data_IF_410780900002
#
_entry.id   IF_410780900002
#
_cell.length_a   1.000
_cell.length_b   1.000
_cell.length_c   1.000
_cell.angle_alpha   90.00
_cell.angle_beta   90.00
_cell.angle_gamma   90.00
#
_symmetry.space_group_name_H-M   'P 1'
#
loop_
_entity.id
_entity.type
_entity.pdbx_description
1 polymer ?
#
# COMPACT_ATOMS: atom_id res chain seq x y z
N UNK A 1 -16.87 15.87 -12.20
CA UNK A 1 -16.29 15.85 -10.91
C UNK A 1 -17.12 16.20 -9.53
N UNK A 2 -17.44 15.54 -8.63
CA UNK A 2 -18.59 15.66 -7.79
C UNK A 2 -18.13 16.75 -6.70
N UNK A 3 -18.33 17.65 -6.01
CA UNK A 3 -17.63 18.37 -5.20
C UNK A 3 -16.99 17.79 -3.87
N UNK A 4 -17.47 16.70 -3.72
CA UNK A 4 -16.47 16.06 -2.95
C UNK A 4 -15.13 15.43 -3.29
N UNK A 5 -15.03 15.01 -4.81
CA UNK A 5 -13.78 14.41 -5.07
C UNK A 5 -12.79 15.66 -5.70
N UNK A 6 -13.66 16.86 -5.92
CA UNK A 6 -12.27 18.05 -6.20
C UNK A 6 -11.54 18.33 -5.23
N UNK A 7 -12.50 18.17 -3.74
CA UNK A 7 -11.48 18.80 -2.32
C UNK A 7 -10.47 17.48 -2.47
N UNK A 8 -10.09 16.10 -2.75
CA UNK A 8 -8.95 15.26 -2.32
C UNK A 8 -8.06 15.65 -3.01
N UNK A 9 -7.83 16.10 -4.24
CA UNK A 9 -7.23 16.66 -5.16
C UNK A 9 -6.69 18.13 -5.13
N UNK A 10 -7.06 18.97 -4.65
CA UNK A 10 -7.16 20.41 -4.16
C UNK A 10 -5.41 20.71 -4.51
N UNK A 11 -4.95 19.65 -3.46
CA UNK A 11 -3.48 20.65 -3.14
C UNK A 11 -2.44 20.05 -4.25
N UNK A 12 -2.80 18.81 -5.27
CA UNK A 12 -2.19 18.25 -6.34
C UNK A 12 -2.50 19.13 -7.31
N UNK A 13 -3.54 19.74 -7.89
CA UNK A 13 -3.93 20.75 -8.61
C UNK A 13 -3.32 22.25 -8.33
N UNK A 14 -2.89 22.57 -7.26
CA UNK A 14 -2.78 23.70 -6.73
C UNK A 14 -1.29 23.87 -7.22
N UNK A 15 -0.62 22.44 -6.65
CA UNK A 15 0.99 22.04 -7.06
C UNK A 15 1.07 22.43 -8.72
N UNK A 16 0.11 21.65 -9.54
CA UNK A 16 0.50 21.84 -10.98
C UNK A 16 0.54 23.18 -11.20
N UNK A 17 -0.58 23.68 -11.18
CA UNK A 17 -0.63 25.20 -11.77
C UNK A 17 0.53 26.40 -11.31
N UNK A 18 1.79 25.88 -10.92
CA UNK A 18 2.69 26.53 -10.32
C UNK A 18 3.81 26.08 -11.83
N UNK A 19 2.80 25.93 -12.73
CA UNK A 19 4.43 25.31 -13.73
C UNK A 19 4.88 24.18 -14.13
N UNK A 20 4.14 23.18 -13.36
CA UNK A 20 4.88 21.62 -13.76
C UNK A 20 5.18 21.36 -14.78
N UNK A 21 6.71 20.98 -15.34
CA UNK A 21 6.76 20.47 -16.24
C UNK A 21 6.42 19.40 -16.95
N UNK A 22 6.33 18.91 -18.17
CA UNK A 22 6.11 17.53 -18.97
C UNK A 22 6.67 16.43 -18.15
N UNK A 23 5.92 15.47 -17.15
CA UNK A 23 6.81 14.41 -16.43
C UNK A 23 5.82 13.11 -16.73
N UNK A 24 7.49 12.03 -16.85
CA UNK A 24 6.32 10.62 -16.88
C UNK A 24 7.53 9.34 -16.11
N UNK A 25 6.22 8.54 -15.51
CA UNK A 25 7.59 7.84 -14.97
C UNK A 25 6.57 6.22 -14.82
N UNK A 26 7.77 5.47 -14.29
CA UNK A 26 7.22 4.02 -14.66
C UNK A 26 7.46 3.21 -13.31
N UNK A 27 6.76 2.07 -12.80
CA UNK A 27 6.94 1.15 -11.72
C UNK A 27 6.79 -0.34 -12.03
N UNK A 28 7.72 -0.97 -12.02
CA UNK A 28 8.10 -2.04 -11.44
C UNK A 28 7.36 -3.12 -10.69
N UNK A 29 6.54 -4.07 -10.74
CA UNK A 29 5.90 -5.25 -9.82
C UNK A 29 6.67 -6.00 -9.86
N UNK A 30 8.12 -5.79 -9.00
CA UNK A 30 9.17 -5.83 -8.70
C UNK A 30 9.06 -7.77 -7.57
N UNK A 31 8.12 -7.59 -7.26
CA UNK A 31 8.14 -9.49 -6.61
C UNK A 31 7.42 -10.52 -7.90
N UNK A 32 6.96 -9.65 -8.79
CA UNK A 32 6.60 -10.56 -9.87
C UNK A 32 7.64 -10.40 -10.86
N UNK A 33 8.32 -9.78 -10.96
CA UNK A 33 9.41 -9.83 -11.51
C UNK A 33 10.53 -10.67 -10.84
N UNK A 34 10.86 -11.25 -9.94
CA UNK A 34 11.26 -11.98 -9.02
C UNK A 34 10.96 -13.31 -9.42
N UNK A 35 9.17 -13.34 -8.99
CA UNK A 35 8.60 -14.64 -9.19
C UNK A 35 9.13 -15.21 -10.85
N UNK A 36 8.95 -14.27 -12.10
CA UNK A 36 9.38 -14.88 -12.89
C UNK A 36 10.85 -15.12 -13.45
N UNK A 37 11.85 -13.94 -13.02
CA UNK A 37 13.13 -14.89 -12.60
C UNK A 37 13.40 -16.31 -12.19
N UNK A 38 12.80 -16.35 -10.67
CA UNK A 38 13.22 -17.34 -10.47
C UNK A 38 11.89 -18.44 -10.71
N UNK A 39 11.61 -18.68 -11.75
CA UNK A 39 10.53 -19.57 -12.31
C UNK A 39 9.42 -20.16 -11.31
N UNK A 40 8.83 -18.74 -10.80
CA UNK A 40 8.16 -19.53 -9.49
C UNK A 40 6.91 -18.98 -9.73
N UNK A 41 5.56 -19.78 -9.47
CA UNK A 41 4.17 -19.65 -9.55
C UNK A 41 3.62 -18.86 -8.71
N UNK A 42 4.25 -18.48 -8.01
CA UNK A 42 3.54 -17.31 -6.63
C UNK A 42 4.71 -16.27 -6.54
N UNK A 43 3.79 -15.22 -6.00
CA UNK A 43 5.04 -14.49 -5.51
C UNK A 43 5.20 -14.29 -3.98
N UNK A 44 4.26 -14.86 -3.44
CA UNK A 44 4.81 -15.75 -2.13
C UNK A 44 6.27 -16.46 -1.95
N UNK A 45 7.12 -17.02 -3.27
CA UNK A 45 8.30 -17.95 -3.16
C UNK A 45 8.99 -16.76 -3.07
N UNK A 46 9.06 -15.62 -3.45
CA UNK A 46 10.00 -14.61 -3.47
C UNK A 46 10.19 -13.66 -2.20
N UNK A 47 9.13 -14.06 -1.27
CA UNK A 47 9.11 -12.90 -0.55
C UNK A 47 9.29 -13.93 1.29
N UNK A 48 10.17 -13.53 1.98
CA UNK A 48 10.83 -14.04 2.82
C UNK A 48 9.81 -14.37 4.02
N UNK A 49 8.69 -13.29 3.77
CA UNK A 49 7.54 -13.13 5.11
C UNK A 49 6.50 -13.37 4.38
N UNK A 50 5.41 -14.09 3.65
CA UNK A 50 4.23 -13.70 3.11
C UNK A 50 3.66 -13.64 3.64
N UNK A 51 2.28 -12.66 3.32
CA UNK A 51 0.59 -13.10 3.90
C UNK A 51 0.22 -13.93 2.95
N UNK A 52 -1.03 -14.34 3.77
CA UNK A 52 -2.16 -15.47 3.23
C UNK A 52 -2.81 -14.40 2.09
N UNK A 53 -3.99 -15.42 1.69
CA UNK A 53 -4.79 -14.98 0.73
C UNK A 53 -6.16 -13.52 1.86
N UNK A 54 -6.01 -14.34 2.86
CA UNK A 54 -6.85 -13.22 4.33
C UNK A 54 -6.00 -12.26 4.95
N UNK A 55 -4.70 -12.06 3.97
CA UNK A 55 -3.64 -10.66 4.86
C UNK A 55 -3.07 -11.18 5.93
N UNK A 56 -3.29 -12.45 6.36
CA UNK A 56 -2.37 -12.89 7.91
C UNK A 56 -1.13 -13.14 8.02
N UNK A 57 -0.02 -12.61 8.68
CA UNK A 57 1.00 -13.25 9.28
C UNK A 57 1.05 -14.41 9.75
N UNK A 58 1.09 -15.66 8.95
CA UNK A 58 1.25 -17.54 9.68
C UNK A 58 2.35 -17.09 10.92
N UNK A 59 3.70 -16.35 10.77
CA UNK A 59 4.82 -16.15 11.43
C UNK A 59 4.92 -15.82 12.53
N UNK A 60 4.25 -14.72 12.71
CA UNK A 60 4.16 -13.46 13.96
C UNK A 60 2.31 -13.53 14.62
N UNK A 61 1.73 -14.51 14.18
CA UNK A 61 0.36 -14.48 14.21
C UNK A 61 -0.44 -12.67 13.93
N UNK A 62 0.10 -12.25 12.98
CA UNK A 62 -0.46 -10.82 12.87
C UNK A 62 -1.91 -10.72 11.74
N UNK A 63 -2.77 -10.17 12.06
CA UNK A 63 -2.91 -8.76 12.77
C UNK A 63 -3.30 -9.64 14.14
N UNK A 64 -3.03 -8.76 15.14
CA UNK A 64 -3.39 -9.06 16.56
C UNK A 64 -4.18 -8.40 16.94
N UNK A 65 -4.73 -8.39 18.09
CA UNK A 65 -6.08 -8.21 18.80
C UNK A 65 -5.18 -6.69 19.63
N UNK A 66 -5.84 -5.71 19.75
CA UNK A 66 -5.48 -4.73 20.48
C UNK A 66 -6.09 -4.58 21.65
N UNK A 67 -5.54 -3.81 22.93
CA UNK A 67 -6.51 -3.71 23.86
C UNK A 67 -7.20 -1.84 24.21
N UNK A 68 -8.33 -1.83 24.92
CA UNK A 68 -8.81 -1.08 24.85
C UNK A 68 -7.95 0.40 25.43
N UNK A 69 -6.79 0.19 26.14
CA UNK A 69 -6.18 0.84 26.30
C UNK A 69 -5.11 1.71 25.58
N UNK A 70 -5.13 0.70 24.42
CA UNK A 70 -4.21 1.39 23.31
C UNK A 70 -4.96 1.86 22.53
N UNK A 71 -6.47 1.16 22.46
CA UNK A 71 -7.24 2.03 21.09
C UNK A 71 -7.27 3.61 21.91
N UNK A 72 -7.35 3.68 23.19
CA UNK A 72 -7.64 5.05 23.77
C UNK A 72 -7.09 6.21 23.98
N UNK A 73 -5.39 5.48 24.03
CA UNK A 73 -4.07 6.69 23.42
C UNK A 73 -4.45 7.27 21.90
N UNK A 74 -5.05 6.49 21.42
CA UNK A 74 -4.78 6.65 19.69
C UNK A 74 -5.96 7.17 19.49
N UNK A 75 -7.39 7.53 20.54
CA UNK A 75 -8.54 7.98 20.16
C UNK A 75 -9.59 7.20 19.18
N UNK A 76 -9.20 6.06 19.14
CA UNK A 76 -10.12 5.37 18.21
C UNK A 76 -10.95 4.29 19.09
N UNK A 77 -11.96 4.21 18.76
CA UNK A 77 -13.04 2.83 19.21
C UNK A 77 -13.43 2.04 18.25
#
# INVERSE_FOLDING_TARGET
MTPLESSRFSHLIDALSFGCPPHGGLALGFDRLMAILCETPSIKDVIAFPKSASGRDLVVESPSALTEQQLKEYKIR
#
